data_IF_309462270162
#
_entry.id   IF_309462270162
#
_cell.length_a   1.000
_cell.length_b   1.000
_cell.length_c   1.000
_cell.angle_alpha   90.00
_cell.angle_beta   90.00
_cell.angle_gamma   90.00
#
_symmetry.space_group_name_H-M   'P 1'
#
loop_
_entity.id
_entity.type
_entity.pdbx_description
1 polymer ?
#
# COMPACT_ATOMS: atom_id res chain seq x y z
N UNK A 1 -3.01 9.36 -14.64
CA UNK A 1 -2.67 7.83 -14.15
C UNK A 1 -3.76 7.94 -12.92
N UNK A 2 -4.68 6.34 -13.09
CA UNK A 2 -5.61 6.33 -12.20
C UNK A 2 -5.34 6.32 -10.60
N UNK A 3 -4.36 5.57 -10.88
CA UNK A 3 -3.86 4.63 -9.88
C UNK A 3 -2.23 5.44 -9.30
N UNK A 4 -1.53 5.46 -8.55
CA UNK A 4 -0.28 5.57 -7.52
C UNK A 4 -0.04 4.51 -6.43
N UNK A 5 1.42 3.75 -6.81
CA UNK A 5 1.56 3.35 -5.76
C UNK A 5 3.48 3.76 -5.57
N UNK A 6 3.16 3.03 -4.10
CA UNK A 6 4.76 3.81 -3.30
C UNK A 6 5.11 2.99 -2.19
N UNK A 7 5.97 2.75 -2.11
CA UNK A 7 6.80 2.07 -0.88
C UNK A 7 7.36 3.25 0.32
N UNK A 8 6.73 3.16 1.21
CA UNK A 8 6.63 4.19 2.54
C UNK A 8 7.69 4.44 3.22
N UNK A 9 7.61 3.01 3.71
CA UNK A 9 8.61 2.52 4.78
C UNK A 9 8.89 1.28 5.72
N UNK A 10 9.23 0.96 6.94
CA UNK A 10 9.07 -0.12 7.91
C UNK A 10 8.47 0.24 9.29
N UNK A 11 7.49 -0.67 9.28
CA UNK A 11 7.09 0.00 10.63
C UNK A 11 6.99 -1.49 11.22
N UNK A 12 6.27 -1.81 12.75
CA UNK A 12 5.76 -2.52 13.55
C UNK A 12 4.53 -3.07 13.05
N UNK A 13 4.33 -4.83 12.61
CA UNK A 13 3.55 -5.42 12.64
C UNK A 13 1.96 -4.91 13.17
N UNK A 14 2.01 -4.61 14.42
CA UNK A 14 1.13 -4.21 15.33
C UNK A 14 0.23 -2.94 15.23
N UNK A 15 1.34 -1.83 15.09
CA UNK A 15 1.35 -0.48 14.32
C UNK A 15 0.48 -0.43 13.41
N UNK A 16 1.00 -1.37 12.21
CA UNK A 16 0.01 -1.59 10.90
C UNK A 16 -1.03 -2.19 11.08
N UNK A 17 -1.48 -3.36 12.02
CA UNK A 17 -2.91 -3.55 11.95
C UNK A 17 -3.65 -2.70 12.52
N UNK A 18 -3.21 -1.98 13.91
CA UNK A 18 -4.26 -0.95 14.46
C UNK A 18 -4.42 -0.60 13.65
N UNK A 19 -3.38 0.27 12.50
CA UNK A 19 -3.82 1.70 11.87
C UNK A 19 -5.00 0.96 10.66
N UNK A 20 -4.88 -0.31 9.36
CA UNK A 20 -6.21 -0.96 9.29
C UNK A 20 -7.11 -1.18 9.50
N UNK A 21 -7.45 -1.63 11.08
CA UNK A 21 -8.25 -1.50 11.66
C UNK A 21 -8.91 -0.07 12.10
N UNK A 22 -8.41 0.86 12.15
CA UNK A 22 -8.64 2.32 12.29
C UNK A 22 -9.30 3.18 11.63
N UNK A 23 -8.64 2.80 9.82
CA UNK A 23 -8.66 3.64 9.01
C UNK A 23 -9.37 3.10 7.68
N UNK A 24 -8.90 1.61 6.97
CA UNK A 24 -9.43 0.95 6.46
C UNK A 24 -10.75 -0.27 6.26
N UNK A 25 -11.77 0.51 7.22
CA UNK A 25 -12.77 -0.31 7.19
C UNK A 25 -13.85 0.06 5.62
N UNK A 26 -13.84 1.47 5.80
CA UNK A 26 -14.60 2.34 4.34
C UNK A 26 -14.18 1.72 2.85
N UNK A 27 -15.25 0.77 2.36
CA UNK A 27 -15.00 0.31 1.10
C UNK A 27 -14.58 1.25 -0.35
N UNK A 28 -15.07 2.59 -0.01
CA UNK A 28 -15.24 3.97 -0.96
C UNK A 28 -13.87 4.52 -0.73
N UNK A 29 -12.80 4.25 0.25
CA UNK A 29 -11.48 4.77 0.50
C UNK A 29 -10.65 4.81 -0.86
N UNK A 30 -10.06 6.34 -0.89
CA UNK A 30 -9.43 6.40 -2.11
C UNK A 30 -8.31 5.97 -1.93
N UNK A 31 -7.72 5.61 -0.84
CA UNK A 31 -5.73 4.69 -0.15
C UNK A 31 -6.30 3.52 0.39
N UNK A 32 -5.25 2.95 0.31
CA UNK A 32 -5.07 1.65 0.87
C UNK A 32 -3.46 1.40 1.11
N UNK A 33 -3.31 0.86 2.19
CA UNK A 33 -2.08 0.01 2.34
C UNK A 33 -1.65 -1.58 2.55
N UNK A 34 -0.81 -1.41 2.39
CA UNK A 34 0.15 -2.75 1.79
C UNK A 34 0.93 -3.30 2.79
N UNK A 35 1.26 -4.35 3.73
CA UNK A 35 1.87 -4.33 4.46
C UNK A 35 2.42 -6.03 4.10
N UNK A 36 3.27 -6.01 3.95
CA UNK A 36 4.65 -7.47 3.99
C UNK A 36 6.06 -7.74 4.77
N UNK A 37 6.34 -8.63 4.62
CA UNK A 37 7.58 -8.93 5.87
C UNK A 37 8.63 -9.37 4.31
N UNK A 38 8.76 -9.28 3.33
CA UNK A 38 9.45 -9.20 2.23
C UNK A 38 9.18 -7.98 1.45
N UNK A 39 10.43 -7.25 1.09
CA UNK A 39 10.74 -6.48 0.20
C UNK A 39 10.78 -6.74 -0.88
N UNK A 40 9.62 -7.24 -1.95
CA UNK A 40 9.58 -8.07 -3.58
C UNK A 40 8.25 -7.76 -3.94
N UNK A 41 8.39 -7.56 -5.28
CA UNK A 41 6.88 -7.38 -5.67
C UNK A 41 5.86 -8.43 -5.51
N UNK A 42 6.33 -9.49 -5.54
CA UNK A 42 5.23 -10.99 -5.68
C UNK A 42 4.35 -10.81 -4.11
N UNK A 43 5.26 -10.32 -2.74
CA UNK A 43 4.99 -10.42 -1.53
C UNK A 43 4.18 -9.15 -1.74
N UNK A 44 4.50 -7.91 -2.33
CA UNK A 44 3.15 -6.76 -2.41
C UNK A 44 2.07 -7.01 -3.42
N UNK A 45 1.98 -8.00 -4.06
CA UNK A 45 0.94 -8.32 -5.05
C UNK A 45 0.30 -9.40 -4.31
N UNK A 46 0.77 -10.16 -3.25
CA UNK A 46 -0.29 -11.36 -2.33
C UNK A 46 -0.66 -10.43 -1.34
N UNK A 47 -0.28 -9.51 -1.03
CA UNK A 47 -0.76 -8.33 -0.01
C UNK A 47 -1.96 -7.79 -0.36
N UNK A 48 -2.26 -7.42 -1.47
CA UNK A 48 -3.63 -6.94 -1.97
C UNK A 48 -4.12 -7.76 -2.09
N UNK A 49 -3.96 -9.21 -1.65
CA UNK A 49 -4.90 -10.14 -1.82
C UNK A 49 -5.93 -10.15 -0.31
N UNK A 50 -4.81 -9.49 0.51
CA UNK A 50 -5.16 -9.69 2.33
C UNK A 50 -5.99 -8.33 3.04
N UNK A 51 -6.29 -7.59 1.78
CA UNK A 51 -6.67 -5.91 2.09
C UNK A 51 -8.12 -6.27 2.81
N UNK A 52 -8.17 -5.61 3.89
CA UNK A 52 -9.79 -5.75 4.42
C UNK A 52 -10.57 -4.44 4.18
N UNK A 53 -11.62 -5.11 3.76
CA UNK A 53 -12.93 -4.48 2.75
C UNK A 53 -12.21 -3.83 1.45
N UNK A 54 -11.73 -4.96 1.13
CA UNK A 54 -11.20 -4.70 -0.53
C UNK A 54 -12.07 -3.75 -1.56
N UNK A 55 -11.28 -2.46 -1.95
CA UNK A 55 -12.22 -1.71 -3.06
C UNK A 55 -12.45 -2.47 -4.22
N UNK A 56 -14.09 -1.80 -4.25
CA UNK A 56 -13.80 -1.84 -6.27
C UNK A 56 -12.99 -0.92 -7.16
N UNK A 57 -11.94 -1.53 -6.75
CA UNK A 57 -10.42 -0.93 -7.99
C UNK A 57 -10.31 -1.98 -8.90
N UNK A 58 -9.76 -1.12 -10.15
CA UNK A 58 -9.07 -2.26 -11.30
C UNK A 58 -7.95 -2.39 -10.52
N UNK A 59 -7.98 -3.80 -10.16
CA UNK A 59 -6.93 -4.70 -9.63
C UNK A 59 -5.75 -5.00 -10.55
N UNK A 60 -6.40 -5.00 -12.26
CA UNK A 60 -5.13 -5.34 -12.67
C UNK A 60 -4.23 -3.96 -12.65
N UNK A 61 -5.14 -3.15 -13.21
CA UNK A 61 -4.50 -1.97 -13.51
C UNK A 61 -3.44 -1.43 -12.68
N UNK A 62 -3.98 -1.79 -11.09
CA UNK A 62 -3.18 -1.52 -9.98
C UNK A 62 -1.38 -2.37 -9.96
N UNK A 63 -2.34 -3.48 -10.20
CA UNK A 63 -0.47 -4.62 -10.61
C UNK A 63 0.36 -3.98 -11.45
N UNK A 64 -0.03 -3.67 -12.89
CA UNK A 64 0.58 -3.02 -13.75
C UNK A 64 1.24 -1.53 -13.14
N UNK A 65 0.85 -1.24 -12.45
CA UNK A 65 1.35 0.36 -12.01
C UNK A 65 2.80 -0.20 -10.80
N UNK A 66 2.41 -1.07 -10.08
CA UNK A 66 3.36 -1.73 -9.24
C UNK A 66 4.20 -2.31 -9.97
N UNK A 67 4.00 -3.25 -11.04
CA UNK A 67 5.49 -3.53 -12.15
C UNK A 67 6.20 -2.37 -12.50
N UNK A 68 5.47 -1.15 -12.99
CA UNK A 68 6.10 -0.32 -13.92
C UNK A 68 7.11 0.84 -12.28
N UNK A 69 6.52 0.60 -11.55
CA UNK A 69 7.25 1.33 -10.17
C UNK A 69 8.60 0.17 -10.19
N UNK A 70 8.22 -1.21 -9.82
CA UNK A 70 9.47 -1.90 -9.61
C UNK A 70 10.83 -1.56 -11.07
N UNK A 71 9.60 -1.56 -12.17
CA UNK A 71 11.36 -1.42 -13.29
C UNK A 71 11.62 -0.38 -12.74
N UNK A 72 11.40 0.81 -12.50
CA UNK A 72 11.74 2.41 -12.28
C UNK A 72 12.60 2.61 -11.48
N UNK A 73 12.68 2.27 -10.34
CA UNK A 73 13.08 2.38 -8.73
C UNK A 73 13.39 1.28 -7.88
N UNK A 74 14.84 0.18 -8.93
CA UNK A 74 15.18 0.10 -8.21
C UNK A 74 16.04 0.18 -6.83
N UNK A 75 16.65 1.61 -6.95
CA UNK A 75 17.70 1.87 -6.05
C UNK A 75 16.60 2.45 -5.22
N UNK A 76 15.28 2.95 -4.87
CA UNK A 76 14.37 2.78 -3.91
C UNK A 76 14.08 1.96 -3.30
N UNK A 77 13.97 0.59 -4.16
CA UNK A 77 13.85 -0.49 -3.38
C UNK A 77 14.87 -1.51 -2.79
N UNK A 78 16.28 -1.14 -3.54
CA UNK A 78 17.36 -1.29 -2.64
C UNK A 78 17.41 -0.83 -1.38
N UNK A 79 17.33 0.30 -1.00
CA UNK A 79 16.97 1.04 0.31
C UNK A 79 16.27 0.30 1.23
N UNK A 80 14.87 0.32 0.62
CA UNK A 80 13.94 -0.30 1.44
C UNK A 80 14.34 -1.45 2.00
N UNK A 81 14.57 -2.79 1.21
CA UNK A 81 15.26 -3.65 1.57
C UNK A 81 16.11 -3.97 2.92
N UNK A 82 17.37 -3.35 2.64
CA UNK A 82 18.38 -2.72 3.39
C UNK A 82 17.40 -2.35 4.71
N UNK A 83 17.05 -1.10 4.98
CA UNK A 83 16.25 -0.61 6.11
C UNK A 83 15.20 -2.00 6.71
N UNK A 84 14.15 -3.08 6.03
CA UNK A 84 13.81 -3.86 6.71
C UNK A 84 14.53 -5.09 6.77
N UNK A 85 15.66 -5.21 6.82
CA UNK A 85 16.59 -6.39 7.00
C UNK A 85 17.58 -5.76 8.31
N UNK A 86 17.47 -4.16 8.58
CA UNK A 86 18.69 -3.51 9.45
C UNK A 86 17.58 -3.31 10.64
N UNK A 87 16.18 -3.65 10.63
CA UNK A 87 15.23 -3.86 11.80
C UNK A 87 15.13 -5.03 12.74
N UNK A 88 14.86 -5.03 13.87
CA UNK A 88 14.48 -6.38 14.50
C UNK A 88 13.81 -7.23 13.99
N UNK A 89 14.00 -8.16 12.64
CA UNK A 89 13.46 -8.91 11.46
C UNK A 89 11.64 -9.18 12.26
N UNK A 90 11.62 -9.40 13.56
CA UNK A 90 10.34 -10.90 14.05
C UNK A 90 9.03 -9.81 13.89
N UNK A 91 9.11 -8.44 13.82
CA UNK A 91 7.87 -8.12 14.38
C UNK A 91 7.83 -6.39 13.09
N UNK A 92 9.32 -6.57 12.36
CA UNK A 92 8.71 -5.28 11.11
C UNK A 92 8.40 -5.90 10.34
N UNK A 93 7.94 -5.06 9.35
CA UNK A 93 7.07 -5.24 7.92
C UNK A 93 7.25 -3.85 6.84
N UNK A 94 7.36 -4.07 6.11
CA UNK A 94 7.08 -3.09 4.99
C UNK A 94 6.17 -2.43 4.62
N UNK A 95 6.10 -1.41 4.34
CA UNK A 95 4.62 -0.96 4.20
C UNK A 95 4.83 -0.08 2.44
N UNK A 96 3.80 -0.41 1.91
CA UNK A 96 3.49 0.39 0.44
C UNK A 96 2.11 1.06 0.61
N UNK A 97 2.14 1.94 -0.21
CA UNK A 97 0.60 2.51 -0.37
C UNK A 97 -0.21 2.32 -1.48
N UNK A 98 -1.28 1.73 -1.99
CA UNK A 98 -1.97 2.41 -3.12
C UNK A 98 -3.09 3.15 -2.94
N UNK A 99 -3.01 4.30 -4.27
CA UNK A 99 -3.67 5.29 -4.21
C UNK A 99 -4.64 5.43 -5.08
N UNK A 100 -6.18 5.22 -5.53
CA UNK A 100 -7.03 5.27 -6.44
C UNK A 100 -7.82 7.47 -6.62
N UNK A 101 -6.75 8.21 -7.47
CA UNK A 101 -6.79 9.35 -7.25
C UNK A 101 -8.50 9.52 -7.55
N UNK A 102 -9.37 9.11 -8.44
CA UNK A 102 -10.29 9.25 -8.27
C UNK A 102 -11.57 9.11 -7.55
N UNK A 103 -11.23 8.00 -6.91
CA UNK A 103 -11.97 7.65 -5.43
C UNK A 103 -11.47 8.52 -4.34
N UNK A 104 -10.37 9.12 -4.25
CA UNK A 104 -9.42 9.99 -3.66
C UNK A 104 -10.53 10.89 -3.63
N UNK A 105 -10.55 12.01 -4.74
CA UNK A 105 -11.29 13.39 -5.81
C UNK A 105 -12.95 12.87 -4.64
N UNK A 106 -14.02 12.20 -5.48
CA UNK A 106 -14.67 11.55 -4.29
C UNK A 106 -15.03 11.52 -3.33
N UNK A 107 -13.62 10.99 -2.24
CA UNK A 107 -13.69 11.55 -0.80
C UNK A 107 -13.66 13.11 -0.67
N UNK A 108 -12.54 13.38 -1.27
CA UNK A 108 -12.94 15.08 -1.15
C UNK A 108 -13.78 15.56 -0.93
N UNK A 109 -14.33 15.69 -2.54
CA UNK A 109 -15.55 16.29 -2.59
C UNK A 109 -16.94 15.95 -1.58
N UNK A 110 -17.21 14.74 -1.68
CA UNK A 110 -18.39 14.55 -0.65
C UNK A 110 -17.66 14.82 0.99
N UNK A 111 -16.91 15.79 1.55
CA UNK A 111 -16.31 16.56 2.88
C UNK A 111 -16.94 17.74 2.36
N UNK A 112 -17.17 18.32 1.69
CA UNK A 112 -18.29 19.19 1.09
C UNK A 112 -19.36 19.44 0.76
N UNK A 113 -19.72 18.40 0.69
CA UNK A 113 -21.43 18.51 0.24
C UNK A 113 -21.95 17.87 2.01
N UNK A 114 -21.33 17.89 2.99
CA UNK A 114 -21.59 17.51 4.30
C UNK A 114 -21.92 18.96 5.28
#
# INVERSE_FOLDING_TARGET
MSYSFDILGVTRVLTFFNYQQQHEQNPHRGKTYLGSYECSLDAFIKSTKMIPSRPNWDWDEVTNIMIKFWLKNEEKISYWKKELISGKQEENIIIARVVNFEALRNELESLFEA
#
